data_IF_027139549814
#
_entry.id   IF_027139549814
#
_cell.length_a   1.000
_cell.length_b   1.000
_cell.length_c   1.000
_cell.angle_alpha   90.00
_cell.angle_beta   90.00
_cell.angle_gamma   90.00
#
_symmetry.space_group_name_H-M   'P 1'
#
loop_
_entity.id
_entity.type
_entity.pdbx_description
1 polymer ?
#
# COMPACT_ATOMS: atom_id res chain seq x y z
N UNK A 1 -8.18 12.05 -1.52
CA UNK A 1 -6.87 11.72 -1.56
C UNK A 1 -7.20 10.55 0.18
N UNK A 2 -6.94 9.07 -0.27
CA UNK A 2 -7.33 7.90 0.43
C UNK A 2 -6.22 7.12 1.03
N UNK A 3 -5.31 7.35 2.14
CA UNK A 3 -4.40 6.59 2.77
C UNK A 3 -5.21 5.98 3.67
N UNK A 4 -5.41 4.57 3.32
CA UNK A 4 -5.72 3.63 4.29
C UNK A 4 -5.18 2.28 3.48
N UNK A 5 -5.29 1.65 4.73
CA UNK A 5 -4.29 -0.04 4.36
C UNK A 5 -3.42 -0.33 5.66
N UNK A 6 -2.75 0.36 5.96
CA UNK A 6 -1.21 -0.27 6.47
C UNK A 6 -1.38 -0.30 8.14
N UNK A 7 -2.53 0.18 9.33
CA UNK A 7 -3.30 -0.66 9.68
C UNK A 7 -4.36 -1.52 9.89
N UNK A 8 -4.42 -2.30 8.90
CA UNK A 8 -5.38 -3.22 8.48
C UNK A 8 -4.08 -4.50 8.41
N UNK A 9 -2.62 -4.21 8.35
CA UNK A 9 -1.64 -5.13 7.86
C UNK A 9 -0.53 -5.37 8.87
N UNK A 10 -0.58 -4.79 10.09
CA UNK A 10 0.68 -5.06 10.91
C UNK A 10 -0.32 -4.94 12.94
N UNK A 11 -1.30 -4.82 12.96
CA UNK A 11 -1.67 -4.67 14.38
C UNK A 11 -2.65 -5.02 15.20
N UNK A 12 -3.53 -5.89 14.75
CA UNK A 12 -4.60 -6.56 15.36
C UNK A 12 -4.40 -8.74 15.16
N UNK A 13 -4.90 -8.72 16.26
CA UNK A 13 -5.42 -10.74 16.10
C UNK A 13 -6.68 -10.59 15.34
N UNK A 14 -7.11 -9.81 14.59
CA UNK A 14 -8.44 -9.80 13.53
C UNK A 14 -7.69 -9.47 12.29
N UNK A 15 -7.20 -10.16 11.51
CA UNK A 15 -6.58 -9.94 10.25
C UNK A 15 -8.56 -10.15 9.35
N UNK A 16 -8.74 -8.96 8.61
CA UNK A 16 -9.92 -9.07 8.27
C UNK A 16 -9.79 -9.77 6.86
N UNK A 17 -10.79 -10.27 6.16
CA UNK A 17 -10.45 -11.19 5.09
C UNK A 17 -9.79 -10.23 3.48
N UNK A 18 -9.38 -10.88 2.48
CA UNK A 18 -9.01 -9.86 1.84
C UNK A 18 -10.64 -9.92 1.16
N UNK A 19 -11.61 -10.31 1.26
CA UNK A 19 -13.11 -10.01 0.45
C UNK A 19 -13.71 -8.89 1.58
N UNK A 20 -13.42 -8.82 3.27
CA UNK A 20 -14.06 -7.68 4.20
C UNK A 20 -13.20 -6.46 3.67
N UNK A 21 -12.18 -6.45 3.45
CA UNK A 21 -11.49 -5.25 2.69
C UNK A 21 -11.75 -4.86 0.89
N UNK A 22 -12.02 -5.43 0.27
CA UNK A 22 -12.31 -5.58 -0.97
C UNK A 22 -13.92 -5.09 -0.34
N UNK A 23 -14.89 -5.28 0.34
CA UNK A 23 -16.21 -4.63 0.34
C UNK A 23 -15.94 -3.38 0.92
N UNK A 24 -14.92 -3.06 1.81
CA UNK A 24 -15.17 -2.25 2.72
C UNK A 24 -14.58 -1.15 2.14
N UNK A 25 -13.67 -0.96 1.14
CA UNK A 25 -13.08 -0.33 0.08
C UNK A 25 -14.14 0.29 -1.14
N UNK A 26 -14.89 -0.40 -1.02
CA UNK A 26 -15.96 -0.53 -2.40
C UNK A 26 -16.76 0.42 -1.59
N UNK A 27 -17.56 0.06 -0.51
CA UNK A 27 -18.43 1.21 0.39
C UNK A 27 -17.79 2.40 0.51
N UNK A 28 -16.77 2.64 0.69
CA UNK A 28 -15.63 3.84 0.75
C UNK A 28 -16.03 4.45 -0.35
N UNK A 29 -15.43 3.82 -1.55
CA UNK A 29 -15.52 4.60 -2.74
C UNK A 29 -17.10 4.60 -3.13
N UNK A 30 -17.54 4.05 -3.04
CA UNK A 30 -19.26 4.29 -3.35
C UNK A 30 -19.72 6.01 -2.36
N UNK A 31 -18.87 5.66 -1.31
CA UNK A 31 -19.96 7.08 -0.22
C UNK A 31 -19.27 8.15 -0.96
N UNK A 32 -18.22 8.28 -1.61
CA UNK A 32 -17.17 9.32 -1.76
C UNK A 32 -17.70 9.57 -3.28
N UNK A 33 -18.36 8.29 -4.33
CA UNK A 33 -18.79 8.26 -5.85
C UNK A 33 -20.42 9.12 -5.42
N UNK A 34 -20.77 8.77 -4.20
CA UNK A 34 -22.81 9.27 -4.25
C UNK A 34 -22.33 10.91 -3.87
N UNK A 35 -21.71 11.13 -3.10
CA UNK A 35 -21.21 12.54 -2.89
C UNK A 35 -21.09 13.58 -3.71
N UNK A 36 -19.90 13.31 -4.61
CA UNK A 36 -19.45 14.00 -5.92
C UNK A 36 -19.35 12.93 -6.94
N UNK A 37 -19.68 12.79 -8.24
CA UNK A 37 -19.27 11.96 -8.94
C UNK A 37 -18.01 12.08 -9.76
N UNK A 38 -17.77 13.75 -9.51
CA UNK A 38 -16.65 13.76 -10.46
C UNK A 38 -15.16 13.82 -9.90
N UNK A 39 -15.33 13.36 -8.64
CA UNK A 39 -14.29 13.36 -7.76
C UNK A 39 -13.48 11.89 -7.89
N UNK A 40 -12.18 12.55 -8.15
CA UNK A 40 -10.85 11.66 -8.47
C UNK A 40 -10.34 11.20 -7.04
N UNK A 41 -10.24 9.65 -6.94
CA UNK A 41 -9.92 9.27 -5.84
C UNK A 41 -8.44 8.65 -5.93
N UNK A 42 -7.09 8.89 -5.42
CA UNK A 42 -5.84 8.10 -5.07
C UNK A 42 -5.86 7.42 -4.26
N UNK A 43 -5.49 5.94 -4.29
CA UNK A 43 -5.52 4.87 -3.40
C UNK A 43 -4.23 4.16 -3.32
N UNK A 44 -3.38 4.88 -2.41
CA UNK A 44 -2.69 4.29 -2.16
C UNK A 44 -2.26 2.31 -1.38
N UNK A 45 -1.27 1.62 -2.06
CA UNK A 45 -1.35 0.54 -1.45
C UNK A 45 0.13 0.83 0.02
N UNK A 46 0.49 0.02 0.55
CA UNK A 46 1.21 0.03 1.81
C UNK A 46 2.74 -0.26 1.05
N UNK A 47 3.94 0.19 1.08
CA UNK A 47 5.01 -0.04 0.79
C UNK A 47 5.41 -1.64 1.51
N UNK A 48 6.17 -2.66 0.67
CA UNK A 48 6.59 -3.93 1.22
C UNK A 48 7.33 -3.76 2.82
N UNK A 49 7.31 -4.84 3.58
CA UNK A 49 8.49 -4.65 4.55
C UNK A 49 9.67 -4.94 4.10
N UNK A 50 10.53 -4.06 4.76
CA UNK A 50 12.02 -4.65 3.76
C UNK A 50 12.63 -5.39 4.41
N UNK A 51 12.94 -6.34 3.72
CA UNK A 51 13.68 -7.52 3.77
C UNK A 51 15.23 -7.38 4.19
N UNK A 52 15.30 -7.17 5.47
CA UNK A 52 16.75 -8.11 5.61
C UNK A 52 16.13 -9.24 6.53
N UNK A 53 14.73 -10.04 6.06
CA UNK A 53 14.52 -10.70 6.51
C UNK A 53 14.66 -12.57 5.63
N UNK A 54 15.49 -11.98 4.16
CA UNK A 54 16.09 -12.97 3.42
C UNK A 54 17.47 -13.06 4.19
N UNK A 55 18.43 -12.04 4.61
CA UNK A 55 19.36 -12.04 5.78
C UNK A 55 19.20 -12.65 7.44
N UNK A 56 17.67 -12.74 7.67
CA UNK A 56 17.09 -13.29 8.98
C UNK A 56 16.48 -14.83 8.76
N UNK A 57 16.42 -14.81 7.84
CA UNK A 57 15.92 -16.34 7.22
C UNK A 57 17.02 -17.21 6.72
N UNK A 58 17.87 -16.54 6.28
CA UNK A 58 19.59 -17.18 6.43
C UNK A 58 19.96 -17.07 7.58
N UNK A 59 20.47 -16.14 8.61
CA UNK A 59 20.78 -15.79 9.63
C UNK A 59 19.62 -16.96 10.55
N UNK A 60 19.91 -17.94 10.78
CA UNK A 60 18.67 -18.78 11.35
C UNK A 60 18.23 -18.37 13.11
N UNK A 61 17.96 -17.24 13.37
CA UNK A 61 17.09 -16.42 14.55
C UNK A 61 15.76 -17.20 14.68
N UNK A 62 15.65 -18.28 15.38
CA UNK A 62 14.16 -18.61 16.28
C UNK A 62 12.97 -18.53 15.33
N UNK A 63 12.31 -18.73 14.29
CA UNK A 63 11.43 -19.58 13.83
C UNK A 63 10.04 -18.89 14.18
N UNK A 64 9.99 -18.21 14.45
CA UNK A 64 8.54 -17.58 15.07
C UNK A 64 8.15 -16.21 14.85
N UNK A 65 9.31 -15.17 14.75
CA UNK A 65 9.90 -13.86 14.07
C UNK A 65 9.47 -13.73 12.80
N UNK A 66 10.60 -14.94 12.15
CA UNK A 66 11.25 -14.36 11.03
C UNK A 66 9.64 -15.29 10.07
N UNK A 67 8.80 -15.95 10.89
CA UNK A 67 7.22 -16.47 9.67
C UNK A 67 6.03 -15.54 10.27
N UNK A 68 6.54 -14.74 11.47
CA UNK A 68 4.94 -13.91 11.36
C UNK A 68 5.46 -12.26 10.35
N UNK A 69 6.60 -12.32 10.16
CA UNK A 69 7.16 -11.25 9.05
C UNK A 69 6.91 -12.07 7.53
N UNK A 70 7.38 -13.25 7.46
CA UNK A 70 6.65 -13.87 6.33
C UNK A 70 5.25 -13.25 6.28
N UNK A 71 4.50 -13.84 6.95
CA UNK A 71 2.83 -13.49 7.00
C UNK A 71 2.40 -12.31 6.51
N UNK A 72 3.29 -11.42 7.69
CA UNK A 72 2.98 -10.05 7.25
C UNK A 72 3.30 -9.13 6.07
N UNK A 73 4.39 -9.65 5.19
CA UNK A 73 4.88 -9.38 3.81
C UNK A 73 4.17 -9.83 2.91
N UNK A 74 3.22 -11.32 3.06
CA UNK A 74 2.31 -11.80 1.86
C UNK A 74 1.08 -11.35 2.36
N UNK A 75 1.06 -10.89 3.29
CA UNK A 75 -0.32 -9.93 3.48
C UNK A 75 -0.40 -8.65 3.19
N UNK A 76 0.13 -7.71 3.25
CA UNK A 76 1.13 -6.31 2.58
C UNK A 76 0.49 -7.07 1.11
N UNK A 77 0.94 -7.42 0.40
CA UNK A 77 1.12 -8.00 -0.86
C UNK A 77 -0.29 -7.98 -1.47
N UNK A 78 -0.81 -8.92 -0.54
CA UNK A 78 -2.07 -9.43 -1.18
C UNK A 78 -3.33 -8.23 -1.20
N UNK A 79 -2.85 -7.37 0.14
CA UNK A 79 -3.99 -6.48 -0.17
C UNK A 79 -3.88 -4.95 -0.79
N UNK A 80 -2.18 -5.15 -1.67
CA UNK A 80 -1.62 -4.49 -2.77
C UNK A 80 -2.59 -4.45 -4.03
N UNK A 81 -2.52 -6.05 -3.72
CA UNK A 81 -3.09 -6.63 -4.90
C UNK A 81 -4.89 -5.99 -4.75
N UNK A 82 -5.53 -6.43 -4.19
CA UNK A 82 -7.03 -6.27 -3.65
C UNK A 82 -7.19 -4.48 -4.10
N UNK A 83 -6.04 -3.64 -3.69
CA UNK A 83 -5.95 -2.13 -3.39
C UNK A 83 -6.27 -1.93 -5.35
N UNK A 84 -5.26 -2.63 -5.68
CA UNK A 84 -4.94 -2.65 -7.37
C UNK A 84 -6.46 -2.56 -8.25
N UNK A 85 -7.31 -4.04 -8.06
CA UNK A 85 -8.58 -4.20 -8.51
C UNK A 85 -9.45 -2.65 -8.29
N UNK A 86 -9.25 -2.03 -8.01
CA UNK A 86 -10.39 -1.08 -7.98
C UNK A 86 -9.93 0.78 -9.43
N UNK A 87 -8.67 0.08 -9.81
CA UNK A 87 -8.10 1.39 -10.68
C UNK A 87 -9.15 1.16 -11.75
N UNK A 88 -9.43 2.28 -11.78
CA UNK A 88 -11.06 3.17 -13.14
C UNK A 88 -10.34 4.65 -13.69
N UNK A 89 -11.63 4.60 -14.48
CA UNK A 89 -11.85 5.62 -14.80
C UNK A 89 -11.44 7.17 -13.95
N UNK A 90 -12.35 7.07 -12.31
CA UNK A 90 -12.25 7.79 -11.57
C UNK A 90 -10.85 7.40 -10.24
N UNK A 91 -10.44 6.56 -10.11
CA UNK A 91 -9.76 6.17 -9.16
C UNK A 91 -8.60 5.72 -9.52
N UNK A 92 -7.90 6.45 -9.08
CA UNK A 92 -6.04 5.80 -9.31
C UNK A 92 -5.25 5.85 -8.59
N UNK A 93 -4.06 4.51 -8.85
CA UNK A 93 -3.55 4.38 -7.75
C UNK A 93 -2.16 4.90 -7.79
N UNK A 94 -1.58 5.10 -6.14
CA UNK A 94 -0.29 5.14 -6.01
C UNK A 94 0.32 3.76 -5.27
N UNK A 95 1.14 3.25 -6.32
CA UNK A 95 1.71 1.96 -6.00
C UNK A 95 2.55 1.88 -5.11
N UNK A 96 2.74 2.12 -4.15
CA UNK A 96 3.92 2.62 -3.35
C UNK A 96 5.07 0.94 -2.68
N UNK A 97 3.42 -0.02 -3.22
CA UNK A 97 4.33 -1.45 -2.58
C UNK A 97 5.09 -1.76 -4.01
N UNK A 98 4.19 -1.60 -5.09
CA UNK A 98 5.77 -1.68 -6.30
C UNK A 98 6.87 -1.07 -6.73
N UNK A 99 6.82 0.21 -6.01
CA UNK A 99 7.78 1.71 -6.34
C UNK A 99 8.88 0.97 -5.50
N UNK A 100 8.73 0.81 -3.86
CA UNK A 100 9.85 0.23 -3.16
C UNK A 100 10.16 -1.27 -3.08
N UNK A 101 9.76 -2.13 -3.67
CA UNK A 101 9.95 -3.85 -3.93
C UNK A 101 10.66 -3.49 -4.91
N UNK A 102 10.64 -2.47 -6.12
CA UNK A 102 11.78 -2.74 -7.16
C UNK A 102 12.67 -1.57 -6.77
N UNK A 103 13.09 -1.13 -5.60
CA UNK A 103 14.17 -0.72 -5.14
C UNK A 103 15.70 -1.11 -4.03
N UNK A 104 17.00 -1.28 -4.56
CA UNK A 104 17.85 -1.97 -4.23
C UNK A 104 18.20 -1.18 -2.30
N UNK A 105 17.95 -0.03 -1.90
CA UNK A 105 18.43 1.15 -1.17
C UNK A 105 17.47 1.13 -0.13
N UNK A 106 18.22 1.73 1.05
CA UNK A 106 17.18 1.87 2.16
C UNK A 106 16.45 3.13 2.06
N UNK A 107 15.51 2.81 2.02
CA UNK A 107 13.95 3.63 1.60
C UNK A 107 13.16 3.90 3.42
N UNK A 108 13.64 3.30 4.52
CA UNK A 108 12.75 3.25 5.81
C UNK A 108 14.08 3.62 6.82
N UNK A 109 13.07 4.18 7.63
CA UNK A 109 13.47 4.47 9.23
C UNK A 109 13.04 3.20 10.31
N UNK A 110 12.71 3.09 10.06
CA UNK A 110 12.03 1.52 10.41
C UNK A 110 11.55 0.39 10.04
N UNK A 111 10.96 -0.38 10.75
CA UNK A 111 10.93 -2.16 9.68
C UNK A 111 9.36 -1.56 8.79
N UNK A 112 8.73 -0.17 9.39
CA UNK A 112 7.49 0.15 8.95
C UNK A 112 7.52 1.63 7.94
N UNK A 113 7.65 2.66 9.12
CA UNK A 113 8.19 4.11 8.53
C UNK A 113 9.25 4.32 7.29
N UNK A 114 8.53 5.32 6.29
CA UNK A 114 9.45 5.68 5.43
C UNK A 114 10.89 6.88 5.54
N UNK A 115 11.76 6.62 4.94
CA UNK A 115 12.35 8.05 4.99
C UNK A 115 12.25 9.10 4.34
N UNK A 116 12.76 10.55 4.67
CA UNK A 116 12.25 11.82 3.60
C UNK A 116 12.50 11.50 2.43
N UNK A 117 13.34 10.56 1.69
CA UNK A 117 13.56 10.52 0.44
C UNK A 117 12.74 9.45 0.15
N UNK A 118 12.21 8.56 0.56
CA UNK A 118 10.66 7.85 0.07
C UNK A 118 9.10 7.96 0.69
N UNK A 119 9.34 9.31 0.88
CA UNK A 119 8.29 10.24 1.01
C UNK A 119 8.10 10.37 -0.52
N UNK A 120 9.19 11.49 -0.83
CA UNK A 120 8.85 11.98 -2.42
C UNK A 120 9.12 10.85 -3.30
N UNK A 121 8.92 9.99 -3.20
CA UNK A 121 8.20 8.64 -4.27
C UNK A 121 6.69 8.51 -3.60
N UNK A 122 6.42 8.77 -2.87
CA UNK A 122 4.13 8.56 -2.50
C UNK A 122 4.31 10.39 -3.38
N UNK A 123 5.14 11.25 -3.41
CA UNK A 123 4.24 12.02 -4.04
C UNK A 123 4.84 12.77 -5.23
N UNK A 124 5.80 11.40 -6.03
CA UNK A 124 6.00 11.23 -7.56
C UNK A 124 4.97 10.72 -7.79
N UNK A 125 4.67 9.63 -7.39
CA UNK A 125 3.35 8.26 -7.38
C UNK A 125 2.05 9.03 -8.13
N UNK A 126 2.03 9.91 -7.05
CA UNK A 126 0.47 10.98 -7.05
C UNK A 126 0.63 11.86 -7.94
N UNK A 127 1.46 12.62 -8.62
CA UNK A 127 1.88 13.41 -9.78
C UNK A 127 1.64 12.83 -10.76
N UNK A 128 2.07 11.62 -10.97
CA UNK A 128 2.55 10.78 -12.10
C UNK A 128 1.06 10.23 -13.02
N UNK A 129 0.28 9.91 -11.31
CA UNK A 129 -0.90 9.14 -11.76
C UNK A 129 -2.09 10.74 -12.40
N UNK A 130 -2.09 11.78 -11.41
CA UNK A 130 -2.81 12.70 -11.33
C UNK A 130 -2.45 13.04 -12.79
N UNK A 131 -1.38 13.28 -13.34
CA UNK A 131 -1.25 13.61 -14.92
C UNK A 131 -1.42 12.37 -16.01
N UNK A 132 -1.06 11.31 -15.17
CA UNK A 132 -1.56 10.28 -16.45
C UNK A 132 -3.16 10.30 -16.58
N UNK A 133 -4.42 10.53 -15.70
CA UNK A 133 -6.03 10.72 -15.81
C UNK A 133 -6.22 12.30 -16.20
N UNK A 134 -4.76 13.13 -16.57
CA UNK A 134 -5.21 14.15 -17.18
C UNK A 134 -6.11 15.50 -16.13
N UNK A 135 -5.66 15.07 -14.66
CA UNK A 135 -5.66 16.07 -13.50
C UNK A 135 -4.73 16.63 -13.21
N UNK A 136 -4.67 17.38 -14.14
CA UNK A 136 -3.88 18.74 -13.92
C UNK A 136 -4.11 19.79 -12.91
N UNK A 137 -3.47 20.40 -12.37
CA UNK A 137 -3.60 22.02 -11.68
C UNK A 137 -3.86 22.71 -12.84
N UNK A 138 -4.52 23.70 -13.27
CA UNK A 138 -4.74 24.95 -13.99
C UNK A 138 -4.45 25.96 -13.03
#
# INVERSE_FOLDING_TARGET
MIVAGSNSDCRDYRWESAEKIRKNLRDILNTIVNEDPNVFTLLNTSPPIRDDLEYKLFMGEDGQESKRLWREQKRIAEIASVIREFKGHNVGICDSHKALSERDDNWHIDDVHLRDDAEEIWADLAIDELETNGITGS
#
